data_IF_235649643615
#
_entry.id   IF_235649643615
#
_cell.length_a   1.000
_cell.length_b   1.000
_cell.length_c   1.000
_cell.angle_alpha   90.00
_cell.angle_beta   90.00
_cell.angle_gamma   90.00
#
_symmetry.space_group_name_H-M   'P 1'
#
loop_
_entity.id
_entity.type
_entity.pdbx_description
1 polymer ?
#
# COMPACT_ATOMS: atom_id res chain seq x y z
N UNK A 1 -4.79 0.14 1.71
CA UNK A 1 -5.43 -0.98 2.64
C UNK A 1 -6.50 -0.73 3.33
N UNK A 2 -7.79 0.15 3.33
CA UNK A 2 -8.97 0.15 3.83
C UNK A 2 -10.16 -0.21 2.15
N UNK A 3 -9.51 -0.77 1.38
CA UNK A 3 -9.61 -1.13 -0.07
C UNK A 3 -10.45 0.44 -0.96
N UNK A 4 -9.63 1.28 -0.87
CA UNK A 4 -10.19 2.33 -1.87
C UNK A 4 -8.60 2.83 -2.41
N UNK A 5 -9.23 3.06 -3.63
CA UNK A 5 -8.26 3.33 -4.14
C UNK A 5 -8.23 5.24 -4.45
N UNK A 6 -7.79 5.95 -4.24
CA UNK A 6 -7.99 7.77 -3.62
C UNK A 6 -7.00 8.11 -5.10
N UNK A 7 -7.27 9.60 -5.81
CA UNK A 7 -6.71 10.40 -6.23
C UNK A 7 -5.69 11.40 -5.41
N UNK A 8 -4.20 11.00 -4.90
CA UNK A 8 -3.73 12.07 -4.06
C UNK A 8 -3.89 13.66 -4.26
N UNK A 9 -4.26 14.31 -5.71
CA UNK A 9 -4.49 15.26 -5.94
C UNK A 9 -5.99 15.90 -5.34
N UNK A 10 -7.08 15.03 -5.26
CA UNK A 10 -8.30 15.04 -4.75
C UNK A 10 -8.33 15.26 -3.32
N UNK A 11 -7.07 14.19 -2.60
CA UNK A 11 -7.05 14.38 -1.06
C UNK A 11 -7.10 15.59 -0.74
N UNK A 12 -5.80 15.59 -1.14
CA UNK A 12 -4.93 17.00 -0.93
C UNK A 12 -5.73 18.46 -1.07
N UNK A 13 -6.60 18.37 -2.30
CA UNK A 13 -7.80 19.62 -2.24
C UNK A 13 -8.88 19.36 -1.36
N UNK A 14 -9.30 18.01 -0.72
CA UNK A 14 -10.90 18.21 0.27
C UNK A 14 -9.72 18.30 1.71
N UNK A 15 -8.69 18.31 2.10
CA UNK A 15 -7.76 18.50 3.22
C UNK A 15 -7.42 20.34 3.04
N UNK A 16 -7.20 20.70 2.22
CA UNK A 16 -6.94 22.14 1.87
C UNK A 16 -5.16 22.39 2.35
N UNK A 17 -4.77 21.36 1.51
CA UNK A 17 -3.18 21.24 1.69
C UNK A 17 -2.70 22.33 1.32
N UNK A 18 -1.46 22.82 1.54
CA UNK A 18 -0.60 24.07 1.15
C UNK A 18 0.67 23.79 0.93
N UNK A 19 1.23 23.66 0.25
CA UNK A 19 3.14 23.27 -0.20
C UNK A 19 4.05 24.44 0.75
N UNK A 20 3.29 25.26 1.47
CA UNK A 20 4.34 25.61 2.43
C UNK A 20 3.92 25.35 4.10
N UNK A 21 2.75 25.11 4.29
CA UNK A 21 2.40 24.94 5.53
C UNK A 21 2.04 23.45 5.50
N UNK A 22 1.67 22.47 4.59
CA UNK A 22 1.66 21.02 4.69
C UNK A 22 0.43 21.00 5.28
N UNK A 23 -0.27 19.59 6.25
CA UNK A 23 -1.50 19.57 6.81
C UNK A 23 -1.63 19.47 8.09
N UNK A 24 -2.52 19.96 8.84
CA UNK A 24 -2.42 19.04 9.98
C UNK A 24 -3.33 18.27 10.55
N UNK A 25 -3.61 17.90 11.51
CA UNK A 25 -4.93 16.61 12.14
C UNK A 25 -6.21 17.54 11.71
N UNK A 26 -5.97 18.35 11.94
CA UNK A 26 -7.94 19.06 11.56
C UNK A 26 -7.94 19.05 10.01
N UNK A 27 -7.32 19.31 8.86
CA UNK A 27 -7.44 18.99 7.90
C UNK A 27 -7.41 17.49 7.23
N UNK A 28 -6.55 16.79 8.08
CA UNK A 28 -6.27 15.43 7.42
C UNK A 28 -7.65 14.34 7.45
N UNK A 29 -8.66 14.86 8.99
CA UNK A 29 -9.44 13.90 9.56
C UNK A 29 -10.94 14.96 8.87
N UNK A 30 -10.74 15.86 8.08
CA UNK A 30 -11.66 16.49 6.79
C UNK A 30 -11.55 15.69 5.63
N UNK A 31 -10.53 15.37 5.06
CA UNK A 31 -10.07 14.44 4.29
C UNK A 31 -10.85 12.48 4.14
N UNK A 32 -9.97 12.49 5.61
CA UNK A 32 -11.31 11.09 6.21
C UNK A 32 -12.21 11.15 5.60
N UNK A 33 -13.12 11.77 6.45
CA UNK A 33 -14.54 12.15 6.29
C UNK A 33 -15.25 12.04 4.85
N UNK A 34 -14.21 12.89 4.08
CA UNK A 34 -14.95 12.86 2.68
C UNK A 34 -14.99 11.41 1.94
N UNK A 35 -13.91 10.29 2.41
CA UNK A 35 -13.91 8.89 2.14
C UNK A 35 -14.16 8.06 3.06
N UNK A 36 -15.63 8.84 3.96
CA UNK A 36 -16.15 7.65 5.04
C UNK A 36 -15.37 7.16 6.18
N UNK A 37 -14.49 7.86 6.36
CA UNK A 37 -13.51 7.36 7.29
C UNK A 37 -13.31 8.06 9.00
N UNK A 38 -13.33 7.65 9.69
CA UNK A 38 -12.87 8.56 11.11
C UNK A 38 -11.71 8.65 11.50
N UNK A 39 -10.67 9.50 11.17
CA UNK A 39 -9.77 9.64 12.16
C UNK A 39 -9.80 10.76 13.44
N UNK A 40 -9.32 9.12 14.27
CA UNK A 40 -9.09 9.40 15.90
C UNK A 40 -7.76 10.02 16.45
N UNK A 41 -7.88 10.97 17.30
CA UNK A 41 -6.73 11.50 17.64
C UNK A 41 -6.82 11.00 19.35
N UNK A 42 -5.57 10.37 19.54
CA UNK A 42 -4.96 9.44 20.69
C UNK A 42 -3.77 10.36 20.83
N UNK A 43 -3.59 11.45 22.03
CA UNK A 43 -2.36 11.51 22.60
C UNK A 43 -2.11 11.08 23.88
N UNK A 44 -0.92 10.82 24.25
CA UNK A 44 -0.47 9.84 25.36
C UNK A 44 1.35 10.67 25.71
N UNK A 45 1.36 10.91 27.25
CA UNK A 45 2.55 11.15 27.56
C UNK A 45 3.78 9.98 27.59
N UNK A 46 2.79 8.66 27.86
CA UNK A 46 3.78 7.42 28.43
C UNK A 46 4.28 6.96 27.22
N UNK A 47 5.12 6.78 26.58
CA UNK A 47 5.29 6.20 25.34
C UNK A 47 4.97 4.04 25.47
N UNK A 48 5.00 3.25 26.11
CA UNK A 48 4.39 2.36 25.81
C UNK A 48 2.89 2.32 26.02
N UNK A 49 2.54 3.27 26.90
CA UNK A 49 0.57 3.28 26.59
C UNK A 49 0.70 3.65 24.71
N UNK A 50 1.24 4.58 24.29
CA UNK A 50 1.38 5.32 22.60
C UNK A 50 1.47 4.04 22.37
N UNK A 51 2.80 2.98 22.19
CA UNK A 51 2.59 1.63 21.71
C UNK A 51 1.58 0.90 21.74
N UNK A 52 0.68 0.45 23.00
CA UNK A 52 -0.21 -0.43 22.99
C UNK A 52 -1.16 0.00 22.25
N UNK A 53 -1.50 1.73 22.47
CA UNK A 53 -2.68 2.13 21.02
C UNK A 53 -2.48 1.93 19.99
N UNK A 54 -1.31 2.23 19.41
CA UNK A 54 -0.82 1.80 18.07
C UNK A 54 -1.13 0.54 17.98
N UNK A 55 -0.53 -0.57 18.50
CA UNK A 55 -0.82 -2.33 18.12
C UNK A 55 -2.13 -2.53 18.08
N UNK A 56 -3.21 -2.31 19.22
CA UNK A 56 -4.08 -2.24 19.02
C UNK A 56 -5.03 -1.41 18.37
N UNK A 57 -4.90 -0.55 17.49
CA UNK A 57 -5.39 -0.25 16.02
C UNK A 57 -5.03 -0.59 15.11
N UNK A 58 -3.65 -1.08 15.34
CA UNK A 58 -3.14 -2.45 13.66
C UNK A 58 -3.64 -3.58 13.74
N UNK A 59 -4.00 -4.22 15.12
CA UNK A 59 -4.77 -5.10 15.45
C UNK A 59 -6.28 -5.24 14.86
N UNK A 60 -7.31 -4.30 14.85
CA UNK A 60 -8.38 -4.31 14.60
C UNK A 60 -7.62 -3.88 13.28
N UNK A 61 -6.81 -3.79 11.90
CA UNK A 61 -6.88 -3.11 10.81
C UNK A 61 -6.92 -1.99 10.00
N UNK A 62 -6.68 -1.00 11.25
CA UNK A 62 -6.56 0.39 10.92
C UNK A 62 -5.27 0.77 10.78
N UNK A 63 -4.98 1.65 9.73
CA UNK A 63 -3.48 2.09 9.53
C UNK A 63 -3.94 3.43 10.60
N UNK A 64 -2.95 4.07 10.90
CA UNK A 64 -2.79 4.78 12.12
C UNK A 64 -1.15 6.01 11.44
N UNK A 65 -1.72 6.78 11.63
CA UNK A 65 -1.08 8.24 11.07
C UNK A 65 -0.03 8.66 12.54
N UNK A 66 1.37 8.61 12.40
CA UNK A 66 1.58 9.27 13.29
C UNK A 66 2.50 10.94 12.77
N UNK A 67 2.51 11.99 13.32
CA UNK A 67 3.29 13.22 13.47
C UNK A 67 4.24 12.65 14.08
N UNK A 68 5.39 12.91 13.77
CA UNK A 68 7.17 12.47 13.41
C UNK A 68 7.99 13.68 13.40
N UNK A 69 9.35 13.39 13.86
CA UNK A 69 10.15 14.35 13.37
C UNK A 69 9.61 16.01 14.27
N UNK A 70 9.57 15.87 15.61
CA UNK A 70 8.84 16.99 16.06
C UNK A 70 7.83 17.82 15.03
N UNK A 71 6.76 16.97 14.95
CA UNK A 71 5.44 17.17 14.64
C UNK A 71 5.51 17.83 12.96
N UNK A 72 7.05 17.77 12.41
CA UNK A 72 7.25 18.14 11.06
C UNK A 72 6.77 17.19 10.09
N UNK A 73 6.65 16.35 10.12
CA UNK A 73 6.16 14.89 9.30
C UNK A 73 5.19 14.19 9.62
N UNK A 74 4.31 13.77 8.65
CA UNK A 74 3.09 12.34 8.82
C UNK A 74 3.62 11.39 8.06
N UNK A 75 4.08 10.03 9.14
CA UNK A 75 3.93 8.75 8.71
C UNK A 75 2.81 7.83 8.76
N UNK A 76 2.72 6.44 7.58
CA UNK A 76 1.26 6.04 8.16
C UNK A 76 2.07 4.17 8.68
N UNK A 77 1.83 4.13 10.08
CA UNK A 77 2.08 3.07 10.32
C UNK A 77 1.18 1.97 9.93
N UNK A 78 1.14 0.67 9.20
CA UNK A 78 0.35 -0.12 8.64
C UNK A 78 0.46 -1.31 8.94
N UNK A 79 1.46 -1.73 9.57
CA UNK A 79 1.50 -2.97 10.22
C UNK A 79 2.96 -3.30 11.23
N UNK A 80 2.54 -4.40 12.37
CA UNK A 80 3.78 -4.49 13.32
C UNK A 80 3.80 -5.93 13.30
N UNK A 81 5.06 -6.48 13.05
CA UNK A 81 5.65 -7.95 13.17
C UNK A 81 6.76 -8.08 13.90
N UNK A 82 6.85 -9.05 14.80
CA UNK A 82 7.94 -9.36 15.37
C UNK A 82 9.30 -8.32 15.92
N UNK A 83 8.52 -7.85 16.69
CA UNK A 83 9.30 -5.97 17.21
C UNK A 83 9.36 -4.81 15.98
N UNK A 84 8.93 -5.55 14.90
CA UNK A 84 9.46 -4.09 13.68
C UNK A 84 8.27 -3.81 13.54
N UNK A 85 7.61 -2.73 13.01
CA UNK A 85 7.31 -1.57 12.66
C UNK A 85 7.13 -1.46 11.45
N UNK A 86 6.25 -1.76 10.51
CA UNK A 86 6.22 -1.17 8.90
C UNK A 86 5.28 0.16 9.26
N UNK A 87 5.98 0.99 8.07
CA UNK A 87 5.25 2.38 7.80
C UNK A 87 5.65 2.78 6.11
N UNK A 88 4.57 3.40 5.48
CA UNK A 88 4.94 4.53 4.68
C UNK A 88 5.54 5.37 5.20
N UNK A 89 6.17 6.39 4.34
CA UNK A 89 7.25 7.66 4.56
C UNK A 89 7.53 8.45 3.48
N UNK A 90 6.84 8.91 2.83
CA UNK A 90 7.27 9.58 1.27
C UNK A 90 8.12 10.19 1.11
N UNK A 91 9.22 10.82 2.62
CA UNK A 91 10.40 11.07 2.86
C UNK A 91 11.44 10.31 2.17
N UNK A 92 11.37 8.77 2.37
CA UNK A 92 12.15 7.74 1.99
C UNK A 92 12.02 6.86 0.79
N UNK A 93 13.75 6.50 0.40
CA UNK A 93 13.24 5.89 -0.90
C UNK A 93 13.90 4.46 -0.14
N UNK A 94 13.38 3.35 -0.40
CA UNK A 94 11.79 3.36 -0.49
C UNK A 94 10.97 3.39 0.31
N UNK A 95 9.81 4.07 -0.42
CA UNK A 95 9.01 4.36 0.69
C UNK A 95 8.26 3.92 2.03
N UNK A 96 8.21 2.54 1.98
CA UNK A 96 7.88 1.46 2.91
C UNK A 96 8.96 1.15 3.39
N UNK A 97 8.67 1.97 4.70
CA UNK A 97 9.98 1.72 5.86
C UNK A 97 9.96 0.40 7.02
N UNK A 98 10.83 -0.30 7.59
CA UNK A 98 11.15 -1.15 8.70
C UNK A 98 11.50 -0.78 9.86
N UNK A 99 10.88 -0.32 10.71
CA UNK A 99 11.64 0.65 12.37
C UNK A 99 11.52 -0.60 13.32
N UNK A 100 12.44 -0.73 13.81
CA UNK A 100 12.43 -0.67 15.35
C UNK A 100 11.44 0.13 16.49
N UNK A 101 10.87 -0.74 17.52
CA UNK A 101 10.55 0.31 18.88
C UNK A 101 11.29 1.59 19.26
N UNK A 102 12.46 1.14 18.56
CA UNK A 102 13.17 2.10 19.60
C UNK A 102 13.46 3.27 18.36
N UNK A 103 13.67 3.10 17.12
CA UNK A 103 13.61 3.94 16.16
C UNK A 103 12.41 5.43 15.57
N UNK A 104 11.26 4.08 15.82
CA UNK A 104 9.77 4.50 15.51
C UNK A 104 9.31 5.79 16.78
N UNK A 105 9.49 5.26 18.25
CA UNK A 105 10.01 6.06 19.42
C UNK A 105 10.52 7.47 19.42
N UNK A 106 11.40 7.42 19.01
CA UNK A 106 12.37 8.44 18.59
C UNK A 106 11.79 9.43 17.98
N UNK A 107 11.90 8.88 16.50
CA UNK A 107 10.71 9.82 15.66
C UNK A 107 9.43 10.42 16.20
N UNK A 108 8.76 9.59 17.01
CA UNK A 108 7.58 9.73 17.05
C UNK A 108 7.32 10.34 18.39
N UNK A 109 8.13 10.79 19.07
CA UNK A 109 8.41 11.67 20.07
C UNK A 109 8.24 13.31 19.62
N UNK A 110 7.17 13.97 20.55
CA UNK A 110 6.96 15.56 20.79
C UNK A 110 7.51 16.13 21.84
N UNK A 111 8.83 17.11 22.18
CA UNK A 111 9.05 17.63 23.33
C UNK A 111 8.97 19.11 23.23
N UNK A 112 8.26 19.47 24.44
CA UNK A 112 8.72 20.98 24.66
C UNK A 112 8.67 21.16 26.10
N UNK A 113 8.86 22.37 26.42
CA UNK A 113 8.94 22.92 27.75
C UNK A 113 7.69 22.92 28.21
N UNK A 114 7.85 22.06 29.64
CA UNK A 114 6.21 22.14 30.01
C UNK A 114 5.82 23.80 30.48
N UNK A 115 4.32 24.26 30.35
CA UNK A 115 3.78 25.32 30.75
C UNK A 115 4.11 25.98 32.07
N UNK A 116 4.29 24.51 32.88
CA UNK A 116 3.82 25.05 34.13
C UNK A 116 5.43 25.25 35.06
N UNK A 117 6.47 24.11 34.03
CA UNK A 117 7.81 24.40 34.59
C UNK A 117 8.72 24.75 33.86
N UNK A 118 9.18 25.54 33.17
CA UNK A 118 9.90 25.24 31.87
C UNK A 118 11.24 24.83 31.99
N UNK A 119 11.54 24.20 33.02
CA UNK A 119 13.10 23.85 33.23
C UNK A 119 12.72 21.75 33.06
N UNK A 120 11.38 21.26 32.65
CA UNK A 120 10.86 20.20 32.70
C UNK A 120 10.54 20.31 31.16
N UNK A 121 10.71 19.16 30.53
CA UNK A 121 9.93 18.77 29.39
C UNK A 121 8.81 18.12 29.20
N UNK A 122 7.92 18.14 27.96
CA UNK A 122 6.49 17.46 28.35
C UNK A 122 7.14 16.85 27.03
N UNK A 123 7.02 15.26 27.20
CA UNK A 123 7.13 14.66 25.53
C UNK A 123 5.51 13.90 25.79
N UNK A 124 5.21 14.12 24.17
CA UNK A 124 4.06 13.48 23.52
C UNK A 124 4.36 12.96 22.71
N UNK A 125 3.11 12.04 22.29
CA UNK A 125 2.79 10.88 21.34
C UNK A 125 1.37 11.23 20.66
N UNK A 126 1.17 11.37 19.43
CA UNK A 126 0.67 11.63 18.59
C UNK A 126 0.30 10.55 18.05
N UNK A 127 -1.47 10.35 17.91
CA UNK A 127 -1.58 8.95 17.27
C UNK A 127 -2.88 8.97 16.09
N UNK A 128 -2.80 8.68 15.16
CA UNK A 128 -4.83 8.90 14.54
C UNK A 128 -4.75 7.91 13.68
N UNK A 129 -5.75 6.96 14.46
CA UNK A 129 -5.73 5.78 13.65
C UNK A 129 -7.00 6.01 12.35
N UNK A 130 -7.14 5.57 11.23
CA UNK A 130 -8.15 5.83 10.21
C UNK A 130 -9.01 4.75 10.52
N UNK A 131 -10.09 4.99 11.32
CA UNK A 131 -10.93 4.17 11.22
C UNK A 131 -12.12 4.14 10.28
N UNK A 132 -12.71 3.26 9.03
CA UNK A 132 -13.88 3.12 8.02
C UNK A 132 -14.75 3.21 8.39
N UNK A 133 -15.86 4.30 8.31
CA UNK A 133 -17.43 4.10 8.31
C UNK A 133 -18.00 2.74 7.50
N UNK A 134 -17.66 2.67 6.68
CA UNK A 134 -17.97 0.95 5.87
C UNK A 134 -17.27 -0.04 6.48
N UNK A 135 -17.70 -1.57 5.88
CA UNK A 135 -17.43 -2.76 5.71
C UNK A 135 -16.13 -2.65 4.75
N UNK A 136 -14.98 -3.27 5.50
CA UNK A 136 -13.72 -2.76 4.63
C UNK A 136 -13.83 -4.69 3.78
N UNK A 137 -14.18 -4.61 2.54
CA UNK A 137 -14.21 -5.66 1.66
C UNK A 137 -12.68 -6.25 1.46
N UNK A 138 -11.93 -5.47 1.27
CA UNK A 138 -10.61 -5.93 0.71
C UNK A 138 -9.76 -5.49 2.62
N UNK A 139 -8.93 -6.38 3.20
CA UNK A 139 -7.63 -6.32 3.54
C UNK A 139 -6.69 -6.72 3.17
N UNK A 140 -5.92 -5.53 3.21
CA UNK A 140 -4.38 -5.79 2.50
C UNK A 140 -3.33 -6.07 3.69
N UNK A 141 -2.69 -7.05 3.80
CA UNK A 141 -1.98 -8.02 4.77
C UNK A 141 -0.35 -7.72 4.70
N UNK A 142 -0.25 -6.49 5.04
CA UNK A 142 1.37 -5.89 5.54
C UNK A 142 2.18 -6.29 5.94
N UNK A 143 2.46 -7.75 5.62
CA UNK A 143 3.51 -8.25 6.64
C UNK A 143 4.63 -7.99 6.12
N UNK A 144 5.64 -8.31 7.20
CA UNK A 144 7.14 -8.18 6.81
C UNK A 144 7.85 -8.65 5.69
N UNK A 145 7.29 -9.97 5.42
CA UNK A 145 7.68 -10.29 4.02
C UNK A 145 7.60 -9.38 2.73
N UNK A 146 6.06 -8.70 2.91
CA UNK A 146 5.62 -7.77 2.05
C UNK A 146 6.64 -6.61 2.10
N UNK A 147 7.05 -5.93 2.92
CA UNK A 147 7.82 -4.90 2.97
C UNK A 147 8.93 -5.20 2.85
N UNK A 148 10.16 -6.30 3.21
CA UNK A 148 11.17 -6.54 2.27
C UNK A 148 10.91 -6.79 0.98
N UNK A 149 10.09 -7.48 0.43
CA UNK A 149 9.96 -7.63 -1.04
C UNK A 149 9.72 -5.93 -2.04
N UNK A 150 9.10 -5.42 -1.38
CA UNK A 150 8.82 -3.64 -1.83
C UNK A 150 9.88 -2.94 -1.53
N UNK A 151 10.93 -3.31 -0.65
CA UNK A 151 12.06 -2.39 -0.35
C UNK A 151 13.63 -3.30 -0.86
N UNK A 152 13.22 -4.41 -1.97
CA UNK A 152 14.49 -4.65 -2.94
C UNK A 152 14.60 -3.77 -3.67
N UNK A 153 15.89 -3.19 -4.36
CA UNK A 153 16.17 -2.37 -5.31
C UNK A 153 15.20 -2.44 -6.32
N UNK A 154 15.48 -3.46 -7.14
CA UNK A 154 15.17 -3.93 -8.56
C UNK A 154 13.54 -3.67 -8.31
N UNK A 155 12.76 -3.70 -7.14
CA UNK A 155 11.12 -3.17 -6.41
C UNK A 155 10.83 -1.72 -6.56
N UNK A 156 11.90 -1.35 -7.07
CA UNK A 156 11.80 0.13 -6.43
C UNK A 156 10.44 0.92 -7.07
N UNK A 157 10.65 0.76 -8.53
CA UNK A 157 9.57 1.45 -9.41
C UNK A 157 8.10 0.52 -9.25
N UNK A 158 7.75 -0.65 -8.88
CA UNK A 158 7.10 -1.51 -8.45
C UNK A 158 6.35 -0.51 -7.02
N UNK A 159 7.32 -0.55 -6.29
CA UNK A 159 6.65 0.15 -4.93
C UNK A 159 6.23 1.33 -4.86
N UNK A 160 6.23 2.39 -6.09
CA UNK A 160 5.78 3.42 -5.92
C UNK A 160 4.16 3.70 -6.86
N UNK A 161 4.06 2.44 -7.55
CA UNK A 161 2.94 2.10 -8.67
C UNK A 161 2.30 0.87 -8.66
N UNK A 162 2.41 0.50 -6.93
CA UNK A 162 1.70 -1.11 -7.08
C UNK A 162 0.25 -1.09 -7.30
N UNK A 163 -0.35 0.24 -6.94
CA UNK A 163 -1.93 0.62 -7.28
C UNK A 163 -2.42 -0.02 -8.32
N UNK A 164 -1.55 0.87 -9.37
CA UNK A 164 -1.71 0.91 -10.62
C UNK A 164 -1.81 -1.17 -11.14
N UNK A 165 -1.10 -1.69 -10.68
CA UNK A 165 -0.82 -3.43 -10.72
C UNK A 165 -2.13 -3.79 -9.91
N UNK A 166 -2.69 -3.38 -8.95
CA UNK A 166 -4.27 -3.63 -8.17
C UNK A 166 -5.04 -3.13 -9.23
N UNK A 167 -5.29 -2.35 -9.83
CA UNK A 167 -6.43 -1.87 -10.64
C UNK A 167 -6.43 -2.76 -12.10
N UNK A 168 -5.57 -2.95 -12.44
CA UNK A 168 -5.37 -3.88 -13.46
C UNK A 168 -6.31 -5.23 -13.24
N UNK A 169 -5.52 -5.65 -12.11
CA UNK A 169 -6.12 -7.12 -11.45
C UNK A 169 -7.73 -6.67 -11.24
N UNK A 170 -7.78 -5.64 -10.70
CA UNK A 170 -9.63 -5.70 -10.17
C UNK A 170 -11.02 -5.81 -11.10
N UNK A 171 -9.76 -5.42 -12.55
CA UNK A 171 -10.65 -5.17 -13.29
C UNK A 171 -11.07 -7.11 -14.46
N UNK A 172 -9.97 -7.96 -13.97
CA UNK A 172 -10.00 -9.70 -13.68
C UNK A 172 -10.73 -10.12 -13.22
N UNK A 173 -10.26 -9.74 -11.62
CA UNK A 173 -10.48 -10.31 -10.39
C UNK A 173 -11.28 -9.46 -9.30
N UNK A 174 -11.15 -10.24 -8.18
CA UNK A 174 -12.20 -9.66 -6.86
C UNK A 174 -11.22 -10.02 -5.74
N UNK A 175 -11.58 -9.40 -4.40
CA UNK A 175 -10.92 -9.69 -3.42
C UNK A 175 -12.04 -10.93 -2.64
N UNK A 176 -10.98 -11.45 -1.89
CA UNK A 176 -11.60 -12.81 -1.55
C UNK A 176 -13.16 -12.04 -0.59
N UNK A 177 -14.23 -12.72 -0.14
CA UNK A 177 -15.23 -12.55 0.85
C UNK A 177 -15.67 -13.77 1.37
N UNK A 178 -16.36 -13.57 2.46
CA UNK A 178 -17.46 -14.82 3.05
C UNK A 178 -18.07 -15.31 2.28
N UNK A 179 -18.78 -14.53 0.96
CA UNK A 179 -19.61 -15.30 0.41
C UNK A 179 -18.73 -15.73 -0.96
N UNK A 180 -17.74 -15.94 -1.32
CA UNK A 180 -17.05 -15.86 -2.52
C UNK A 180 -17.06 -17.74 -2.51
N UNK A 181 -17.95 -18.11 -3.54
CA UNK A 181 -18.01 -19.62 -3.47
C UNK A 181 -16.93 -19.97 -4.73
N UNK A 182 -16.78 -21.18 -5.52
CA UNK A 182 -16.20 -21.83 -6.25
C UNK A 182 -15.15 -20.77 -7.30
N UNK A 183 -13.98 -20.27 -6.05
CA UNK A 183 -13.21 -19.47 -6.15
C UNK A 183 -11.76 -19.96 -5.96
N UNK A 184 -10.68 -19.58 -6.95
CA UNK A 184 -9.44 -20.04 -6.28
C UNK A 184 -8.15 -18.45 -6.51
N UNK A 185 -7.10 -18.70 -5.46
CA UNK A 185 -6.38 -17.58 -5.38
C UNK A 185 -5.35 -17.33 -6.91
N UNK A 186 -6.19 -15.80 -7.28
CA UNK A 186 -5.08 -15.47 -8.14
C UNK A 186 -3.23 -15.69 -8.29
N UNK A 187 -3.36 -15.74 -6.90
CA UNK A 187 -1.65 -15.95 -6.89
C UNK A 187 -1.47 -17.28 -7.42
N UNK A 188 -2.06 -17.96 -7.19
CA UNK A 188 -1.81 -19.65 -7.51
C UNK A 188 -1.96 -19.70 -8.91
N UNK A 189 -2.92 -19.31 -9.56
CA UNK A 189 -2.92 -18.90 -10.87
C UNK A 189 -2.06 -18.69 -12.06
N UNK A 190 -1.36 -17.55 -11.29
CA UNK A 190 -0.23 -16.87 -11.76
C UNK A 190 0.83 -18.23 -11.39
N UNK A 191 1.12 -18.63 -10.32
CA UNK A 191 2.14 -19.42 -10.23
C UNK A 191 1.86 -20.95 -11.35
N UNK A 192 0.55 -21.14 -11.27
CA UNK A 192 0.32 -22.38 -12.68
C UNK A 192 0.66 -21.94 -14.07
N UNK A 193 0.65 -21.03 -14.42
CA UNK A 193 0.54 -20.31 -15.54
C UNK A 193 1.10 -19.62 -16.13
N UNK A 194 2.20 -18.92 -15.42
CA UNK A 194 3.26 -17.62 -15.68
C UNK A 194 3.95 -18.18 -16.71
N UNK A 195 4.18 -19.52 -16.75
CA UNK A 195 5.05 -19.74 -17.76
C UNK A 195 4.39 -19.68 -19.01
N UNK A 196 3.56 -20.41 -19.25
CA UNK A 196 2.75 -20.59 -20.52
C UNK A 196 2.58 -18.71 -20.69
N UNK A 197 2.21 -17.87 -19.94
CA UNK A 197 1.74 -16.32 -20.36
C UNK A 197 3.44 -16.02 -20.73
N UNK A 198 4.25 -15.76 -20.17
CA UNK A 198 5.34 -15.55 -20.43
C UNK A 198 5.59 -16.22 -22.09
N UNK A 199 5.55 -17.29 -22.17
CA UNK A 199 6.11 -17.90 -23.75
C UNK A 199 5.04 -17.09 -24.88
N UNK A 200 3.73 -16.89 -24.46
CA UNK A 200 2.93 -16.61 -25.29
C UNK A 200 3.26 -14.97 -25.52
N UNK A 201 3.65 -14.04 -24.79
CA UNK A 201 3.98 -13.00 -24.40
C UNK A 201 5.37 -12.62 -25.87
N UNK A 202 6.12 -13.63 -25.27
CA UNK A 202 7.53 -13.49 -25.71
C UNK A 202 7.36 -13.68 -27.46
N UNK A 203 6.48 -14.90 -27.87
CA UNK A 203 5.96 -15.23 -28.69
C UNK A 203 4.99 -13.90 -29.94
N UNK A 204 4.16 -13.48 -29.15
CA UNK A 204 3.85 -12.46 -29.66
C UNK A 204 4.34 -11.39 -30.00
N UNK A 205 5.65 -11.05 -28.90
CA UNK A 205 6.33 -9.86 -28.90
C UNK A 205 7.75 -9.99 -28.57
N UNK A 206 8.72 -10.05 -29.64
CA UNK A 206 10.04 -10.75 -29.16
C UNK A 206 11.10 -9.72 -28.31
N UNK A 207 10.41 -8.53 -28.43
CA UNK A 207 11.48 -7.43 -27.84
C UNK A 207 11.32 -7.27 -25.69
N UNK A 208 10.64 -8.42 -25.77
CA UNK A 208 11.27 -8.30 -23.95
C UNK A 208 11.48 -9.59 -23.18
N UNK A 209 12.46 -9.21 -22.31
CA UNK A 209 13.19 -10.54 -21.91
C UNK A 209 12.19 -11.68 -20.92
N UNK A 210 12.21 -13.07 -20.88
CA UNK A 210 11.89 -13.43 -19.87
C UNK A 210 11.93 -13.59 -18.72
N UNK A 211 13.20 -12.51 -18.41
CA UNK A 211 13.35 -11.96 -16.68
C UNK A 211 12.48 -11.02 -16.69
N UNK A 212 12.53 -9.96 -17.80
CA UNK A 212 11.73 -8.73 -17.00
C UNK A 212 10.07 -9.77 -16.73
N UNK A 213 9.60 -10.23 -17.54
CA UNK A 213 8.01 -10.72 -17.47
C UNK A 213 8.33 -11.47 -16.03
N UNK A 214 8.73 -12.43 -15.86
CA UNK A 214 8.65 -13.02 -14.58
C UNK A 214 8.83 -11.83 -13.26
N UNK A 215 9.34 -11.23 -13.59
CA UNK A 215 9.68 -10.06 -13.05
C UNK A 215 8.25 -9.66 -12.81
N UNK A 216 7.50 -9.32 -13.72
CA UNK A 216 6.23 -8.66 -13.86
C UNK A 216 5.26 -9.52 -13.26
N UNK A 217 5.55 -10.61 -13.32
CA UNK A 217 4.29 -11.49 -13.10
C UNK A 217 4.41 -12.05 -11.32
N UNK A 218 5.71 -11.70 -11.05
CA UNK A 218 5.90 -11.80 -9.52
C UNK A 218 5.27 -10.47 -9.00
N UNK A 219 5.64 -9.43 -9.53
CA UNK A 219 4.35 -8.27 -8.82
C UNK A 219 3.11 -8.51 -8.30
N UNK A 220 3.10 -8.53 -9.93
CA UNK A 220 0.97 -9.19 -9.89
C UNK A 220 0.62 -10.40 -8.73
N UNK A 221 1.76 -11.32 -8.67
CA UNK A 221 1.24 -12.33 -7.52
C UNK A 221 1.49 -12.03 -6.37
N UNK A 222 2.74 -10.88 -6.19
CA UNK A 222 2.27 -9.89 -4.87
C UNK A 222 1.03 -9.41 -4.77
N UNK A 223 1.19 -8.38 -5.30
CA UNK A 223 -0.49 -8.00 -5.07
C UNK A 223 -1.66 -8.66 -4.71
N UNK A 224 -1.67 -9.85 -6.17
CA UNK A 224 -2.89 -10.76 -5.86
C UNK A 224 -2.98 -11.32 -4.29
N UNK A 225 -1.64 -11.69 -3.62
CA UNK A 225 -1.22 -12.79 -2.33
C UNK A 225 -1.60 -11.14 -1.21
N UNK A 226 -1.36 -10.09 -1.48
CA UNK A 226 -1.47 -8.93 -0.71
C UNK A 226 -3.01 -8.90 -0.45
N UNK A 227 -3.73 -8.81 -1.28
CA UNK A 227 -4.93 -8.25 -1.10
C UNK A 227 -6.09 -9.82 -1.62
N UNK A 228 -6.13 -10.79 -1.20
CA UNK A 228 -6.43 -12.08 -1.18
C UNK A 228 -7.18 -12.31 -2.53
N UNK A 229 -6.93 -11.43 -3.35
CA UNK A 229 -7.21 -11.67 -4.78
C UNK A 229 -7.70 -13.42 -5.16
N UNK A 230 -9.23 -13.36 -5.94
CA UNK A 230 -9.64 -14.53 -5.91
C UNK A 230 -9.93 -14.27 -7.69
N UNK A 231 -10.38 -15.54 -8.41
CA UNK A 231 -10.68 -15.87 -9.59
C UNK A 231 -12.04 -17.19 -9.69
N UNK A 232 -13.13 -16.62 -10.24
CA UNK A 232 -14.35 -18.07 -9.96
C UNK A 232 -13.67 -18.80 -11.08
N UNK A 233 -14.16 -20.19 -10.82
CA UNK A 233 -13.53 -21.45 -11.34
C UNK A 233 -13.57 -21.62 -13.20
N UNK A 234 -14.92 -20.78 -12.91
CA UNK A 234 -15.51 -20.69 -14.65
C UNK A 234 -14.86 -19.74 -15.49
N UNK A 235 -13.77 -18.47 -14.45
CA UNK A 235 -13.39 -17.56 -15.35
C UNK A 235 -11.64 -17.89 -15.35
N UNK A 236 -11.45 -19.37 -15.35
CA UNK A 236 -10.02 -19.13 -15.11
C UNK A 236 -9.24 -19.23 -16.31
N UNK A 237 -9.57 -19.40 -17.46
CA UNK A 237 -9.54 -19.42 -19.01
C UNK A 237 -9.46 -17.73 -19.47
N UNK A 238 -10.49 -17.05 -19.02
CA UNK A 238 -10.74 -15.54 -19.08
C UNK A 238 -9.77 -14.74 -18.42
N UNK A 239 -9.31 -14.98 -17.17
CA UNK A 239 -8.08 -14.21 -16.22
C UNK A 239 -7.24 -14.73 -16.60
N UNK A 240 -6.55 -15.83 -17.38
CA UNK A 240 -5.30 -16.02 -18.16
C UNK A 240 -4.76 -15.13 -19.34
N UNK A 241 -6.20 -15.06 -20.50
CA UNK A 241 -6.12 -14.47 -21.50
C UNK A 241 -5.95 -12.89 -21.05
N UNK A 242 -6.23 -12.30 -20.32
CA UNK A 242 -7.26 -11.04 -19.92
C UNK A 242 -5.15 -10.83 -19.03
N UNK A 243 -4.79 -11.29 -18.16
CA UNK A 243 -2.95 -11.19 -17.91
C UNK A 243 -2.38 -11.02 -19.34
N UNK A 244 -2.74 -12.25 -20.34
CA UNK A 244 -1.58 -12.42 -21.34
C UNK A 244 -2.03 -11.22 -22.12
N UNK A 245 -3.03 -10.61 -22.48
CA UNK A 245 -3.12 -9.55 -22.62
C UNK A 245 -2.38 -8.16 -22.50
N UNK A 246 -2.85 -8.11 -21.19
CA UNK A 246 -2.02 -6.65 -20.42
C UNK A 246 -0.83 -6.10 -20.50
N UNK A 247 -0.17 -7.99 -20.66
CA UNK A 247 1.36 -8.26 -20.59
C UNK A 247 1.71 -7.99 -21.97
N UNK A 248 1.43 -8.04 -23.07
CA UNK A 248 1.65 -8.21 -24.31
C UNK A 248 1.15 -6.60 -24.64
N UNK A 249 0.53 -6.11 -24.26
CA UNK A 249 0.12 -4.24 -24.34
C UNK A 249 1.63 -3.84 -23.98
N UNK A 250 2.08 -4.28 -22.59
CA UNK A 250 3.12 -3.63 -22.05
C UNK A 250 4.10 -4.08 -22.87
N UNK A 251 4.67 -4.89 -23.01
CA UNK A 251 5.79 -5.67 -23.90
C UNK A 251 5.61 -4.64 -25.32
N UNK A 252 4.60 -4.59 -25.53
CA UNK A 252 4.59 -3.48 -27.01
C UNK A 252 4.72 -1.82 -26.54
N UNK A 253 4.48 -1.55 -25.62
CA UNK A 253 5.16 -0.32 -24.96
C UNK A 253 6.35 -0.44 -24.86
N UNK A 254 7.19 -1.63 -24.54
CA UNK A 254 8.57 -1.47 -24.07
C UNK A 254 9.93 -1.47 -25.55
N UNK A 255 8.93 -1.99 -26.50
CA UNK A 255 9.64 -1.74 -27.47
C UNK A 255 10.06 -0.62 -28.73
N UNK A 256 9.28 0.30 -27.94
CA UNK A 256 8.78 1.22 -28.86
C UNK A 256 7.97 0.69 -29.70
N UNK A 257 6.90 1.73 -29.75
CA UNK A 257 5.51 1.26 -30.24
C UNK A 257 6.14 1.10 -32.08
N UNK A 258 5.72 -0.06 -32.54
CA UNK A 258 4.93 0.15 -33.89
C UNK A 258 4.00 -0.01 -33.60
N UNK A 259 3.07 0.95 -33.94
CA UNK A 259 1.75 0.45 -33.18
C UNK A 259 1.55 -1.16 -34.15
N UNK A 260 0.45 -1.25 -33.13
CA UNK A 260 -0.41 -2.65 -33.47
C UNK A 260 -0.94 -2.62 -34.53
N UNK A 261 -1.14 -1.18 -35.69
CA UNK A 261 -1.40 -1.64 -36.57
C UNK A 261 -0.22 -0.83 -37.60
N UNK A 262 0.61 -1.87 -37.87
CA UNK A 262 1.87 -1.59 -38.53
C UNK A 262 1.73 -0.38 -39.93
N UNK A 263 2.60 0.63 -39.49
CA UNK A 263 2.49 1.31 -40.56
C UNK A 263 2.72 0.93 -41.97
N UNK A 264 1.82 0.34 -42.83
CA UNK A 264 1.88 -0.02 -44.11
C UNK A 264 3.06 0.62 -44.78
#
# INVERSE_FOLDING_TARGET
>A
MLGEIVDENVVSRIAGTHWWAGTDEIKLARAAKAYHCEMKVIRRKNPLRAKRELLLALKKGYPSLLCVDQWSHWITVVGAERGKFISVDSREAPVVCVDTWQNLKNRWKFEEPDPDDPTQKITLYDLHPVVPKFRVRTKAHFALKHARYLRRPENRVFATCWDEYFNDLCSICTPRTPLSANVFPLGELLRRHGTMISNQVVYWHGGVSDKQLRRILRNLKFVADTYDLVVRNEDEKRAITAITANLTLWAASKGGVDPVYGNG
#
